data_IF_623478988083
#
_entry.id   IF_623478988083
#
_cell.length_a   1.000
_cell.length_b   1.000
_cell.length_c   1.000
_cell.angle_alpha   90.00
_cell.angle_beta   90.00
_cell.angle_gamma   90.00
#
_symmetry.space_group_name_H-M   'P 1'
#
loop_
_entity.id
_entity.type
_entity.pdbx_description
1 polymer ?
#
# COMPACT_ATOMS: atom_id res chain seq x y z
N UNK A 1 8.95 -2.34 16.22
CA UNK A 1 9.32 -2.11 14.56
C UNK A 1 9.11 -3.11 13.74
N UNK A 2 8.30 -2.87 12.80
CA UNK A 2 8.31 -3.81 11.70
C UNK A 2 9.58 -4.11 10.87
N UNK A 3 8.78 -5.51 10.37
CA UNK A 3 10.04 -6.02 9.21
C UNK A 3 10.48 -5.21 8.24
N UNK A 4 11.82 -4.95 7.94
CA UNK A 4 11.98 -4.41 6.71
C UNK A 4 11.70 -5.59 5.45
N UNK A 5 11.73 -5.15 4.37
CA UNK A 5 11.03 -6.36 3.30
C UNK A 5 11.91 -5.18 1.98
N UNK A 6 12.93 -6.32 1.88
CA UNK A 6 13.70 -5.68 0.69
C UNK A 6 13.73 -6.61 -0.51
N UNK A 7 13.10 -6.22 -1.61
CA UNK A 7 12.97 -7.53 -2.85
C UNK A 7 14.12 -7.31 -3.80
N UNK A 8 14.43 -8.44 -3.95
CA UNK A 8 16.16 -8.42 -4.68
C UNK A 8 15.61 -8.18 -6.81
N UNK A 9 14.46 -8.44 -7.22
CA UNK A 9 13.93 -8.09 -7.83
C UNK A 9 12.75 -7.38 -7.71
N UNK A 10 12.13 -6.98 -9.65
CA UNK A 10 11.40 -5.99 -9.37
C UNK A 10 9.82 -6.13 -8.72
N UNK A 11 9.84 -7.54 -9.32
CA UNK A 11 8.65 -8.64 -9.01
C UNK A 11 8.53 -8.52 -7.17
N UNK A 12 9.81 -8.84 -7.01
CA UNK A 12 9.40 -9.18 -5.88
C UNK A 12 10.13 -7.75 -5.03
N UNK A 13 10.08 -6.34 -5.14
CA UNK A 13 10.37 -5.10 -4.90
C UNK A 13 8.63 -4.46 -4.77
N UNK A 14 7.61 -5.12 -5.92
CA UNK A 14 6.62 -4.76 -5.88
C UNK A 14 5.36 -5.68 -5.01
N UNK A 15 5.84 -7.24 -4.75
CA UNK A 15 5.18 -7.85 -3.56
C UNK A 15 5.79 -7.04 -2.03
N UNK A 16 6.53 -6.62 -2.30
CA UNK A 16 6.61 -5.95 -0.94
C UNK A 16 5.99 -4.79 -0.76
N UNK A 17 6.20 -3.87 -1.75
CA UNK A 17 5.50 -2.80 -1.16
C UNK A 17 3.53 -3.50 -1.26
N UNK A 18 2.69 -4.16 -2.09
CA UNK A 18 1.78 -4.92 -1.69
C UNK A 18 1.50 -4.95 -0.34
N UNK A 19 2.71 -5.62 -0.54
CA UNK A 19 2.62 -6.52 1.28
C UNK A 19 2.61 -4.92 2.70
N UNK A 20 3.17 -4.07 2.60
CA UNK A 20 3.43 -2.95 2.92
C UNK A 20 2.20 -2.38 3.11
N UNK A 21 1.73 -1.83 1.87
CA UNK A 21 -0.49 -1.23 1.69
C UNK A 21 -0.99 -2.35 2.53
N UNK A 22 -1.03 -3.19 2.35
CA UNK A 22 -1.90 -4.41 3.06
C UNK A 22 -1.68 -4.54 4.51
N UNK A 23 -0.65 -4.36 4.74
CA UNK A 23 -0.42 -4.06 6.88
C UNK A 23 -0.76 -2.77 7.06
N UNK A 24 -0.36 -1.48 6.52
CA UNK A 24 -1.18 -0.17 6.78
C UNK A 24 -2.49 0.21 6.66
N UNK A 25 -2.74 -0.36 5.53
CA UNK A 25 -4.52 -0.12 5.58
C UNK A 25 -5.30 -0.10 6.75
N UNK A 26 -5.52 -1.81 7.43
CA UNK A 26 -5.99 -2.01 8.79
C UNK A 26 -5.47 -1.40 9.88
N UNK A 27 -4.48 -1.13 9.78
CA UNK A 27 -3.72 0.24 11.17
C UNK A 27 -4.17 1.51 11.21
N UNK A 28 -3.92 2.04 9.56
CA UNK A 28 -5.10 3.52 9.28
C UNK A 28 -6.32 2.95 9.95
N UNK A 29 -7.13 2.30 9.28
CA UNK A 29 -8.76 2.38 9.94
C UNK A 29 -8.79 2.15 11.80
N UNK A 30 -7.83 1.24 12.13
CA UNK A 30 -7.84 1.30 13.42
C UNK A 30 -7.29 2.41 13.83
N UNK A 31 -6.37 3.15 13.51
CA UNK A 31 -6.05 4.59 14.31
C UNK A 31 -6.99 5.90 13.97
N UNK A 32 -7.80 5.67 12.67
CA UNK A 32 -8.77 6.50 12.68
C UNK A 32 -10.39 6.05 13.69
N UNK A 33 -10.55 5.26 13.72
CA UNK A 33 -11.56 4.58 15.47
C UNK A 33 -11.11 4.80 16.49
N UNK A 34 -9.94 4.92 16.88
CA UNK A 34 -9.63 5.67 17.91
C UNK A 34 -9.75 7.35 18.16
N UNK A 35 -8.96 7.73 17.10
CA UNK A 35 -8.95 9.36 16.96
C UNK A 35 -10.92 9.93 17.14
N UNK A 36 -11.23 9.32 16.07
CA UNK A 36 -12.85 9.70 16.77
C UNK A 36 -13.36 9.23 18.00
N UNK A 37 -12.77 7.96 18.72
CA UNK A 37 -13.53 7.73 20.20
C UNK A 37 -12.87 8.95 21.35
N UNK A 38 -12.07 9.51 20.62
CA UNK A 38 -11.56 10.49 21.95
C UNK A 38 -11.97 11.57 21.02
N UNK A 39 -12.57 12.16 20.08
CA UNK A 39 -12.71 13.36 19.42
C UNK A 39 -12.05 13.82 18.82
N UNK A 40 -10.80 13.48 18.60
CA UNK A 40 -9.57 13.88 17.65
C UNK A 40 -10.07 14.03 16.14
N UNK A 41 -10.62 14.73 15.87
CA UNK A 41 -11.18 14.82 14.40
C UNK A 41 -10.30 15.16 13.66
N UNK A 42 -9.15 15.90 13.87
CA UNK A 42 -7.80 16.29 13.30
C UNK A 42 -6.89 15.36 13.13
N UNK A 43 -6.55 14.43 13.78
CA UNK A 43 -6.04 13.39 13.37
C UNK A 43 -7.01 12.18 12.78
N UNK A 44 -7.78 12.09 13.25
CA UNK A 44 -8.94 11.34 12.23
C UNK A 44 -8.83 11.57 10.71
N UNK A 45 -9.23 12.43 10.69
CA UNK A 45 -8.91 13.49 8.97
C UNK A 45 -7.39 13.31 8.28
N UNK A 46 -6.63 13.35 9.15
CA UNK A 46 -5.01 13.11 8.44
C UNK A 46 -5.28 11.44 7.91
N UNK A 47 -5.32 10.72 8.71
CA UNK A 47 -5.17 9.45 8.83
C UNK A 47 -6.02 8.66 7.39
N UNK A 48 -7.55 9.63 7.40
CA UNK A 48 -8.51 8.94 6.43
C UNK A 48 -7.71 9.61 5.15
N UNK A 49 -7.09 10.92 4.96
CA UNK A 49 -6.54 11.10 3.92
C UNK A 49 -5.45 9.82 3.29
N UNK A 50 -4.24 9.37 4.08
CA UNK A 50 -3.70 8.60 4.62
C UNK A 50 -4.25 7.24 3.68
N UNK A 51 -5.00 6.82 4.42
CA UNK A 51 -5.77 5.54 4.01
C UNK A 51 -6.36 5.34 2.90
N UNK A 52 -6.89 7.05 1.64
CA UNK A 52 -7.35 7.05 0.58
C UNK A 52 -5.84 6.67 -0.39
N UNK A 53 -5.03 7.36 -0.32
CA UNK A 53 -3.60 7.33 -0.69
C UNK A 53 -2.93 5.74 -1.31
N UNK A 54 -3.03 5.12 0.22
CA UNK A 54 -2.74 3.93 0.18
C UNK A 54 -3.61 2.66 -0.42
N UNK A 55 -4.86 3.22 -0.15
CA UNK A 55 -5.60 2.35 -1.31
C UNK A 55 -5.53 2.48 -2.64
N UNK A 56 -5.31 3.88 -3.11
CA UNK A 56 -4.84 4.38 -4.37
C UNK A 56 -3.42 3.89 -4.78
N UNK A 57 -2.47 3.24 -3.72
CA UNK A 57 -1.15 2.64 -3.95
C UNK A 57 -1.83 1.25 -4.10
N UNK A 58 -2.08 0.59 -3.91
CA UNK A 58 -2.82 -1.13 -3.81
C UNK A 58 -3.62 -0.99 -5.18
N UNK A 59 -3.99 -0.15 -5.79
CA UNK A 59 -5.00 -0.44 -7.06
C UNK A 59 -3.71 -0.33 -7.98
N UNK A 60 -3.28 0.98 -7.91
CA UNK A 60 -1.30 1.07 -8.63
C UNK A 60 -1.11 -0.81 -9.14
N UNK A 61 -0.48 -0.81 -7.74
CA UNK A 61 0.11 -2.24 -7.86
C UNK A 61 -0.22 -3.61 -8.07
N UNK A 62 -1.68 -3.66 -8.19
CA UNK A 62 -2.67 -4.39 -8.91
C UNK A 62 -2.31 -4.45 -10.56
N UNK A 63 -2.31 -3.35 -10.52
CA UNK A 63 -2.68 -3.16 -12.13
C UNK A 63 -1.22 -3.15 -12.68
N UNK A 64 0.06 -3.04 -11.69
CA UNK A 64 1.24 -3.54 -11.97
C UNK A 64 1.35 -4.70 -12.66
N UNK A 65 0.94 -5.67 -11.27
CA UNK A 65 1.33 -7.33 -11.59
C UNK A 65 0.74 -7.90 -12.58
N UNK A 66 -0.80 -7.10 -13.10
CA UNK A 66 -1.73 -7.09 -14.41
C UNK A 66 -1.22 -7.43 -15.41
N UNK A 67 -0.66 -5.89 -15.89
CA UNK A 67 0.52 -5.72 -16.78
C UNK A 67 1.78 -7.00 -16.73
N UNK A 68 2.20 -6.99 -15.74
CA UNK A 68 2.94 -8.30 -16.18
C UNK A 68 3.21 -9.25 -16.45
N UNK A 69 1.56 -10.18 -15.78
CA UNK A 69 1.03 -11.15 -16.27
C UNK A 69 0.51 -11.23 -18.09
N UNK A 70 0.25 -9.94 -18.39
CA UNK A 70 0.09 -9.92 -20.19
C UNK A 70 0.96 -9.49 -20.68
N UNK A 71 2.43 -9.03 -20.75
CA UNK A 71 3.12 -8.60 -21.41
C UNK A 71 4.82 -9.59 -20.69
N UNK A 72 4.97 -10.20 -19.64
CA UNK A 72 5.97 -10.97 -19.18
C UNK A 72 6.76 -9.84 -18.58
N UNK A 73 7.41 -10.03 -17.35
CA UNK A 73 8.65 -9.23 -16.52
C UNK A 73 9.22 -8.92 -17.76
N UNK A 74 10.24 -9.47 -18.32
CA UNK A 74 11.30 -8.91 -19.12
C UNK A 74 10.62 -7.51 -20.06
N UNK A 75 9.69 -7.66 -20.69
CA UNK A 75 9.20 -6.36 -21.51
C UNK A 75 8.45 -5.05 -20.61
N UNK A 76 8.14 -5.77 -19.40
CA UNK A 76 7.37 -4.49 -17.87
C UNK A 76 8.64 -3.88 -17.80
N UNK A 77 9.75 -4.29 -17.53
CA UNK A 77 10.87 -3.84 -17.21
C UNK A 77 11.67 -3.00 -17.94
N UNK A 78 11.16 -3.05 -18.98
CA UNK A 78 11.50 -2.46 -20.58
C UNK A 78 11.01 -0.77 -20.74
N UNK A 79 9.74 -0.84 -20.60
CA UNK A 79 8.84 0.60 -20.46
C UNK A 79 9.59 1.82 -19.95
#
# INVERSE_FOLDING_TARGET
LGKLRIGESVFEILECDLKLENDAIPLLKDAMEYAESVRDYGSRDLFGKILNNEEEHVDYLETQFDLIERIGIERYTML
#
